data_IF_481632598243
#
_entry.id   IF_481632598243
#
_cell.length_a   1.000
_cell.length_b   1.000
_cell.length_c   1.000
_cell.angle_alpha   90.00
_cell.angle_beta   90.00
_cell.angle_gamma   90.00
#
_symmetry.space_group_name_H-M   'P 1'
#
loop_
_entity.id
_entity.type
_entity.pdbx_description
1 polymer ?
#
# COMPACT_ATOMS: atom_id res chain seq x y z
N UNK A 1 -40.40 -29.28 -18.30
CA UNK A 1 -40.11 -30.17 -17.35
C UNK A 1 -40.38 -29.29 -16.10
N UNK A 2 -38.92 -28.61 -15.56
CA UNK A 2 -39.25 -27.67 -14.31
C UNK A 2 -39.98 -26.89 -14.60
N UNK A 3 -40.35 -25.91 -15.31
CA UNK A 3 -41.64 -25.45 -15.81
C UNK A 3 -42.66 -25.44 -15.79
N UNK A 4 -42.95 -27.05 -16.16
CA UNK A 4 -44.80 -27.51 -16.22
C UNK A 4 -44.95 -27.73 -14.78
N UNK A 5 -44.36 -28.23 -13.85
CA UNK A 5 -44.27 -28.09 -12.45
C UNK A 5 -44.68 -26.74 -11.76
N UNK A 6 -43.65 -25.80 -11.91
CA UNK A 6 -43.75 -24.36 -11.83
C UNK A 6 -45.00 -23.72 -12.26
N UNK A 7 -45.38 -23.97 -13.63
CA UNK A 7 -46.64 -23.50 -13.87
C UNK A 7 -48.15 -23.82 -13.73
N UNK A 8 -47.72 -25.21 -13.09
CA UNK A 8 -49.20 -26.02 -12.40
C UNK A 8 -49.38 -25.52 -10.95
N UNK A 9 -48.28 -25.22 -10.44
CA UNK A 9 -48.12 -24.11 -9.17
C UNK A 9 -48.55 -22.50 -9.38
N UNK A 10 -48.53 -22.12 -10.43
CA UNK A 10 -48.59 -20.33 -10.40
C UNK A 10 -50.18 -20.84 -10.71
N UNK A 11 -50.74 -22.26 -11.75
CA UNK A 11 -52.35 -22.05 -11.94
C UNK A 11 -53.25 -21.79 -11.04
N UNK A 12 -52.31 -21.87 -10.02
CA UNK A 12 -53.41 -22.42 -8.65
C UNK A 12 -53.45 -21.56 -7.57
N UNK A 13 -52.20 -20.90 -7.57
CA UNK A 13 -51.86 -19.88 -7.04
C UNK A 13 -52.51 -17.76 -7.27
N UNK A 14 -52.32 -18.40 -8.98
CA UNK A 14 -52.54 -17.14 -9.68
C UNK A 14 -51.89 -15.76 -9.31
N UNK A 15 -50.80 -15.22 -9.16
CA UNK A 15 -49.81 -14.17 -8.36
C UNK A 15 -51.11 -13.10 -9.09
N UNK A 16 -50.30 -12.24 -8.73
CA UNK A 16 -50.88 -10.48 -8.56
C UNK A 16 -50.02 -9.74 -8.52
N UNK A 17 -49.71 -7.94 -8.63
CA UNK A 17 -48.80 -7.43 -8.40
C UNK A 17 -48.92 -7.18 -6.77
N UNK A 18 -50.21 -7.60 -6.27
CA UNK A 18 -50.00 -7.42 -4.75
C UNK A 18 -49.79 -8.36 -3.94
N UNK A 19 -49.66 -9.62 -4.75
CA UNK A 19 -49.33 -10.98 -4.06
C UNK A 19 -48.70 -12.05 -5.02
N UNK A 20 -47.28 -11.51 -5.30
CA UNK A 20 -46.38 -12.33 -6.09
C UNK A 20 -45.92 -13.14 -5.89
N UNK A 21 -45.48 -14.34 -6.55
CA UNK A 21 -45.01 -15.27 -6.23
C UNK A 21 -43.50 -15.60 -6.74
N UNK A 22 -42.80 -16.12 -5.68
CA UNK A 22 -41.12 -16.23 -6.19
C UNK A 22 -40.97 -18.00 -6.47
N UNK A 23 -40.25 -17.92 -7.70
CA UNK A 23 -39.61 -18.70 -7.81
C UNK A 23 -37.77 -18.94 -7.71
N UNK A 24 -37.47 -19.72 -7.16
CA UNK A 24 -36.34 -20.03 -6.71
C UNK A 24 -35.49 -21.16 -7.39
N UNK A 25 -34.41 -20.79 -8.30
CA UNK A 25 -33.79 -21.26 -9.19
C UNK A 25 -32.24 -21.40 -8.37
N UNK A 26 -31.95 -22.70 -7.61
CA UNK A 26 -30.98 -22.75 -7.22
C UNK A 26 -29.76 -23.25 -7.82
N UNK A 27 -28.69 -23.28 -7.72
CA UNK A 27 -27.23 -23.95 -8.43
C UNK A 27 -26.76 -24.69 -7.24
N UNK A 28 -26.65 -25.67 -6.83
CA UNK A 28 -26.13 -26.04 -5.80
C UNK A 28 -25.29 -26.57 -5.58
N UNK A 29 -24.41 -27.19 -6.88
CA UNK A 29 -23.02 -27.75 -6.85
C UNK A 29 -22.42 -27.19 -8.01
N UNK A 30 -23.31 -26.52 -9.40
CA UNK A 30 -22.62 -25.67 -10.58
C UNK A 30 -22.08 -26.61 -11.26
N UNK A 31 -23.19 -27.55 -11.45
CA UNK A 31 -22.54 -28.56 -12.84
C UNK A 31 -22.09 -28.40 -13.53
N UNK A 32 -22.79 -27.26 -14.40
CA UNK A 32 -22.55 -26.53 -15.48
C UNK A 32 -21.70 -25.24 -15.73
N UNK A 33 -21.39 -24.57 -16.70
CA UNK A 33 -20.74 -23.43 -16.86
C UNK A 33 -21.78 -22.35 -16.73
N UNK A 34 -21.49 -21.27 -16.39
CA UNK A 34 -22.43 -20.26 -16.12
C UNK A 34 -22.94 -19.67 -17.28
N UNK A 35 -22.90 -19.70 -18.59
CA UNK A 35 -23.50 -19.41 -19.49
C UNK A 35 -24.14 -20.66 -19.68
N UNK A 36 -24.42 -21.66 -19.75
CA UNK A 36 -25.27 -22.94 -19.98
C UNK A 36 -26.47 -22.98 -18.56
N UNK A 37 -26.21 -21.81 -17.17
CA UNK A 37 -27.02 -21.83 -16.22
C UNK A 37 -27.64 -20.36 -16.85
N UNK A 38 -26.92 -19.58 -16.98
CA UNK A 38 -28.42 -18.67 -17.69
C UNK A 38 -29.36 -18.61 -18.90
N UNK A 39 -28.79 -19.68 -19.95
CA UNK A 39 -29.87 -20.29 -20.98
C UNK A 39 -30.75 -20.95 -20.14
N UNK A 40 -30.57 -21.32 -18.90
CA UNK A 40 -31.86 -22.16 -18.49
C UNK A 40 -32.17 -21.27 -17.59
N UNK A 41 -32.04 -19.75 -17.29
CA UNK A 41 -33.04 -18.74 -16.04
C UNK A 41 -33.60 -18.23 -17.44
N UNK A 42 -32.75 -17.76 -18.64
CA UNK A 42 -33.86 -17.50 -19.51
C UNK A 42 -34.83 -17.81 -20.06
N UNK A 43 -35.12 -19.45 -20.08
CA UNK A 43 -35.79 -20.32 -20.81
C UNK A 43 -36.86 -20.54 -19.90
N UNK A 44 -36.48 -20.11 -18.74
CA UNK A 44 -37.84 -20.16 -17.45
C UNK A 44 -38.74 -18.68 -17.48
N UNK A 45 -37.58 -17.62 -17.36
CA UNK A 45 -38.28 -16.60 -17.82
C UNK A 45 -39.36 -16.55 -19.11
N UNK A 46 -38.79 -17.22 -20.01
CA UNK A 46 -40.12 -17.24 -21.29
C UNK A 46 -41.02 -18.00 -21.27
N UNK A 47 -40.87 -19.14 -20.37
CA UNK A 47 -41.51 -20.02 -20.31
C UNK A 47 -42.85 -20.04 -18.93
N UNK A 48 -42.12 -19.27 -17.67
CA UNK A 48 -42.95 -18.60 -16.84
C UNK A 48 -44.57 -18.46 -17.18
N UNK A 49 -45.78 -18.68 -16.73
CA UNK A 49 -47.17 -18.10 -16.89
C UNK A 49 -46.60 -16.90 -15.73
N UNK A 50 -47.71 -15.84 -16.30
CA UNK A 50 -47.29 -14.60 -15.11
C UNK A 50 -46.41 -14.18 -14.87
N UNK A 51 -45.45 -13.87 -16.00
CA UNK A 51 -44.22 -13.45 -15.61
C UNK A 51 -43.79 -12.61 -14.70
N UNK A 52 -44.72 -11.41 -14.93
CA UNK A 52 -44.26 -9.91 -14.20
C UNK A 52 -45.08 -9.79 -13.29
N UNK A 53 -45.78 -10.70 -12.35
CA UNK A 53 -46.03 -11.35 -11.21
C UNK A 53 -44.85 -11.92 -10.68
N UNK A 54 -44.55 -12.68 -11.21
CA UNK A 54 -43.03 -14.03 -10.98
C UNK A 54 -41.99 -13.27 -10.06
N UNK A 55 -41.73 -13.20 -8.88
CA UNK A 55 -39.84 -12.90 -9.15
C UNK A 55 -39.33 -13.81 -9.38
N UNK A 56 -38.35 -13.86 -9.89
CA UNK A 56 -37.16 -15.01 -10.23
C UNK A 56 -36.21 -14.82 -9.67
N UNK A 57 -35.65 -15.93 -8.56
CA UNK A 57 -34.77 -15.64 -7.83
C UNK A 57 -33.96 -16.47 -7.74
N UNK A 58 -32.56 -16.72 -7.76
CA UNK A 58 -31.51 -17.30 -8.09
C UNK A 58 -31.13 -17.54 -7.02
N UNK A 59 -30.19 -18.74 -6.33
CA UNK A 59 -29.55 -18.92 -5.15
C UNK A 59 -28.42 -19.95 -5.75
N UNK A 60 -26.98 -19.06 -6.17
CA UNK A 60 -25.62 -19.64 -6.73
C UNK A 60 -24.99 -20.10 -5.60
N UNK A 61 -24.44 -21.34 -5.69
CA UNK A 61 -23.23 -21.83 -4.41
C UNK A 61 -22.05 -21.20 -5.38
N UNK A 62 -21.10 -21.49 -4.68
CA UNK A 62 -19.69 -21.06 -5.37
C UNK A 62 -18.30 -22.47 -5.60
N UNK A 63 -19.43 -23.87 -5.33
CA UNK A 63 -18.25 -24.81 -5.71
C UNK A 63 -17.47 -25.32 -6.77
N UNK A 64 -17.21 -24.49 -7.88
CA UNK A 64 -16.49 -24.18 -8.89
C UNK A 64 -15.89 -22.61 -8.87
N UNK A 65 -16.49 -22.23 -7.95
CA UNK A 65 -15.80 -20.50 -7.83
C UNK A 65 -16.57 -20.15 -8.79
N UNK A 66 -17.58 -20.27 -9.50
CA UNK A 66 -18.53 -19.35 -10.42
C UNK A 66 -19.57 -18.52 -9.82
N UNK A 67 -20.20 -18.76 -8.64
CA UNK A 67 -20.67 -18.07 -7.96
C UNK A 67 -21.53 -16.65 -8.32
N UNK A 68 -20.54 -15.70 -8.17
CA UNK A 68 -20.32 -14.63 -8.91
C UNK A 68 -20.81 -14.48 -10.00
N UNK A 69 -20.66 -15.04 -11.36
CA UNK A 69 -20.44 -15.13 -12.79
C UNK A 69 -22.03 -15.69 -13.25
N UNK A 70 -22.12 -16.70 -12.06
CA UNK A 70 -23.50 -17.35 -12.60
C UNK A 70 -24.58 -16.19 -12.07
N UNK A 71 -24.70 -15.51 -11.13
CA UNK A 71 -25.55 -14.33 -10.61
C UNK A 71 -25.47 -13.31 -11.60
N UNK A 72 -24.16 -12.96 -12.22
CA UNK A 72 -24.30 -11.77 -13.49
C UNK A 72 -24.89 -12.29 -14.58
N UNK A 73 -24.61 -13.29 -14.69
CA UNK A 73 -25.19 -13.84 -15.94
C UNK A 73 -26.73 -14.54 -16.03
N UNK A 74 -27.09 -14.56 -14.55
CA UNK A 74 -28.79 -15.01 -14.73
C UNK A 74 -29.07 -13.64 -14.45
N UNK A 75 -28.96 -12.76 -13.65
CA UNK A 75 -29.51 -11.53 -14.43
C UNK A 75 -30.10 -11.20 -15.60
N UNK A 76 -28.54 -11.24 -16.26
CA UNK A 76 -28.78 -10.49 -17.42
C UNK A 76 -29.60 -11.48 -18.50
N UNK A 77 -29.77 -13.05 -17.84
CA UNK A 77 -30.89 -13.74 -18.36
C UNK A 77 -32.26 -13.12 -18.16
N UNK A 78 -32.58 -12.28 -17.31
CA UNK A 78 -33.68 -12.09 -16.89
C UNK A 78 -34.39 -12.23 -15.57
N UNK A 79 -33.43 -12.60 -14.78
CA UNK A 79 -33.75 -12.95 -12.99
C UNK A 79 -33.92 -11.67 -12.56
N UNK A 80 -34.63 -11.57 -11.14
CA UNK A 80 -35.24 -10.18 -10.96
C UNK A 80 -34.32 -10.21 -9.26
N UNK A 81 -33.94 -11.17 -8.86
CA UNK A 81 -33.55 -11.60 -7.53
C UNK A 81 -32.09 -12.41 -7.35
N UNK A 82 -31.01 -12.04 -6.85
CA UNK A 82 -30.13 -13.16 -6.56
C UNK A 82 -30.26 -13.00 -4.71
N UNK A 83 -29.96 -14.68 -4.19
CA UNK A 83 -30.09 -14.82 -2.80
C UNK A 83 -28.37 -14.92 -2.45
N UNK A 84 -27.78 -14.51 -1.77
CA UNK A 84 -26.06 -14.81 -1.41
C UNK A 84 -26.39 -14.30 0.04
N UNK A 85 -24.84 -14.24 0.59
CA UNK A 85 -24.01 -14.45 1.66
C UNK A 85 -23.53 -12.77 1.89
N UNK A 86 -22.96 -12.87 2.89
CA UNK A 86 -22.00 -11.83 3.19
C UNK A 86 -20.98 -12.43 2.89
N UNK A 87 -19.81 -11.51 1.99
CA UNK A 87 -18.11 -12.80 1.77
C UNK A 87 -18.57 -14.38 2.01
N UNK A 88 -19.45 -14.74 0.71
CA UNK A 88 -19.60 -15.76 0.36
C UNK A 88 -19.60 -17.02 1.39
N UNK A 89 -20.37 -16.34 2.58
CA UNK A 89 -20.71 -18.21 3.51
C UNK A 89 -21.44 -18.88 3.48
N UNK A 90 -21.80 -20.10 4.10
CA UNK A 90 -22.63 -20.78 3.80
C UNK A 90 -21.75 -22.72 3.58
N UNK A 91 -22.45 -23.54 3.07
CA UNK A 91 -22.29 -24.96 3.12
C UNK A 91 -20.82 -25.13 1.91
N UNK A 92 -20.24 -26.18 2.33
CA UNK A 92 -18.92 -26.14 1.52
C UNK A 92 -18.14 -25.33 0.77
N UNK A 93 -18.48 -24.68 -0.03
CA UNK A 93 -17.51 -23.46 -0.32
C UNK A 93 -18.21 -22.11 -0.37
N UNK A 94 -19.38 -22.41 0.41
CA UNK A 94 -20.64 -21.40 0.41
C UNK A 94 -21.35 -20.83 -0.76
N UNK A 95 -22.08 -20.00 -0.47
CA UNK A 95 -22.76 -19.11 -1.23
C UNK A 95 -22.15 -17.97 -2.29
N UNK A 96 -23.29 -17.14 -3.30
CA UNK A 96 -22.53 -16.49 -4.00
C UNK A 96 -22.39 -15.54 -3.04
N UNK A 97 -20.81 -14.50 -2.85
CA UNK A 97 -20.68 -12.87 -2.59
C UNK A 97 -21.49 -12.20 -2.58
N UNK A 98 -22.06 -11.63 -1.79
CA UNK A 98 -22.72 -10.55 -2.26
C UNK A 98 -22.18 -8.97 -2.15
N UNK A 99 -21.42 -9.62 -1.57
CA UNK A 99 -20.47 -8.17 -1.58
C UNK A 99 -19.72 -7.70 -2.98
N UNK A 100 -19.20 -9.01 -3.55
CA UNK A 100 -18.59 -8.76 -4.27
C UNK A 100 -19.10 -8.61 -5.60
N UNK A 101 -20.32 -9.60 -5.81
CA UNK A 101 -21.67 -9.41 -6.84
C UNK A 101 -22.21 -7.50 -6.40
N UNK A 102 -22.84 -6.72 -5.86
CA UNK A 102 -22.79 -5.77 -5.53
C UNK A 102 -21.76 -4.81 -5.70
N UNK A 103 -20.76 -4.93 -5.55
CA UNK A 103 -19.57 -4.00 -5.98
C UNK A 103 -18.98 -3.71 -7.27
N UNK A 104 -19.50 -4.90 -7.90
CA UNK A 104 -19.46 -5.57 -9.62
C UNK A 104 -20.55 -4.45 -10.02
N UNK A 105 -21.78 -4.79 -9.39
CA UNK A 105 -22.81 -4.16 -10.37
C UNK A 105 -22.38 -2.21 -10.19
N UNK A 106 -21.91 -1.88 -9.04
CA UNK A 106 -21.53 -0.72 -8.56
C UNK A 106 -20.39 -0.19 -9.97
N UNK A 107 -19.53 -0.87 -10.17
CA UNK A 107 -18.60 -0.60 -10.76
C UNK A 107 -18.54 -0.48 -12.35
N UNK A 108 -19.80 -1.34 -12.65
CA UNK A 108 -20.63 -0.88 -14.27
C UNK A 108 -21.86 0.35 -14.33
N UNK A 109 -21.74 1.15 -12.85
CA UNK A 109 -22.91 2.31 -13.19
C UNK A 109 -24.08 1.58 -12.46
N UNK A 110 -24.44 0.14 -11.84
CA UNK A 110 -25.76 -0.49 -11.75
C UNK A 110 -25.96 -0.23 -10.26
N UNK A 111 -26.99 0.51 -9.77
CA UNK A 111 -27.15 0.76 -7.83
C UNK A 111 -27.49 -0.83 -7.66
N UNK A 112 -26.88 -1.51 -6.55
CA UNK A 112 -27.46 -2.80 -6.25
C UNK A 112 -28.03 -2.23 -5.21
N UNK A 113 -28.42 -1.40 -4.47
CA UNK A 113 -29.12 -0.69 -3.31
C UNK A 113 -28.75 -1.31 -2.16
N UNK A 114 -27.60 -1.70 -1.70
CA UNK A 114 -26.92 -2.00 -0.86
C UNK A 114 -25.69 -0.97 -0.65
N UNK A 115 -25.62 -0.77 0.67
CA UNK A 115 -24.46 0.11 1.08
C UNK A 115 -23.39 -0.36 1.84
N UNK A 116 -22.10 -0.73 0.99
CA UNK A 116 -20.55 -0.96 1.69
C UNK A 116 -19.69 0.24 1.80
N UNK A 117 -20.38 1.93 1.97
CA UNK A 117 -19.62 2.54 2.29
C UNK A 117 -18.83 2.50 3.48
N UNK A 118 -19.06 1.78 4.41
CA UNK A 118 -18.42 1.21 5.77
C UNK A 118 -18.02 -0.24 5.73
N UNK A 119 -17.24 -0.90 4.45
CA UNK A 119 -16.73 -2.16 4.49
C UNK A 119 -15.98 -2.37 5.75
N UNK A 120 -14.78 -1.79 6.35
CA UNK A 120 -14.25 -1.82 7.66
C UNK A 120 -15.39 -2.89 8.18
N UNK A 121 -16.09 -1.91 8.93
CA UNK A 121 -17.13 -1.96 9.80
C UNK A 121 -18.13 -3.38 9.68
N UNK A 122 -18.72 -3.78 8.42
CA UNK A 122 -19.23 -4.86 8.09
C UNK A 122 -18.20 -5.81 8.29
N UNK A 123 -16.70 -5.87 7.83
CA UNK A 123 -16.43 -7.46 7.87
C UNK A 123 -15.90 -7.39 9.33
N UNK A 124 -15.63 -6.33 10.49
CA UNK A 124 -15.90 -6.40 12.17
C UNK A 124 -16.95 -7.13 11.95
N UNK A 125 -18.39 -7.00 11.57
CA UNK A 125 -19.43 -7.12 12.33
C UNK A 125 -19.64 -8.85 11.88
N UNK A 126 -19.02 -9.26 9.93
CA UNK A 126 -19.31 -10.88 9.64
C UNK A 126 -18.31 -11.02 10.88
N UNK A 127 -17.12 -10.95 11.58
CA UNK A 127 -16.23 -11.93 11.98
C UNK A 127 -16.68 -11.88 13.80
N UNK A 128 -17.40 -10.82 13.60
CA UNK A 128 -18.10 -11.00 15.44
C UNK A 128 -18.97 -11.86 15.47
N UNK A 129 -20.01 -11.73 14.25
CA UNK A 129 -21.03 -12.51 14.33
C UNK A 129 -20.53 -14.26 14.09
N UNK A 130 -19.80 -14.88 13.12
CA UNK A 130 -19.58 -15.74 12.73
C UNK A 130 -18.21 -16.86 13.16
N UNK A 131 -17.30 -15.47 13.63
CA UNK A 131 -16.06 -16.46 13.90
C UNK A 131 -14.70 -16.38 12.85
N UNK A 132 -15.53 -16.31 12.21
CA UNK A 132 -14.70 -16.23 10.32
C UNK A 132 -14.02 -14.81 10.08
N UNK A 133 -12.56 -15.61 9.46
CA UNK A 133 -12.11 -14.24 8.72
C UNK A 133 -12.04 -13.57 7.75
N UNK A 134 -12.26 -13.15 7.09
CA UNK A 134 -12.17 -12.21 5.77
C UNK A 134 -11.54 -12.85 5.15
N UNK A 135 -11.37 -13.43 3.58
CA UNK A 135 -10.31 -13.75 3.15
C UNK A 135 -8.99 -12.43 2.58
N UNK A 136 -8.09 -12.36 3.31
CA UNK A 136 -7.11 -11.37 2.76
C UNK A 136 -7.15 -10.88 1.31
N UNK A 137 -7.38 -11.53 0.17
CA UNK A 137 -7.77 -11.62 -1.13
C UNK A 137 -8.96 -11.61 -1.86
N UNK A 138 -9.87 -11.13 -0.28
CA UNK A 138 -11.81 -11.22 -1.63
C UNK A 138 -11.68 -10.03 -1.54
N UNK A 139 -12.52 -9.88 -3.18
CA UNK A 139 -12.70 -8.57 -3.57
C UNK A 139 -13.21 -7.51 -2.65
N UNK A 140 -12.92 -6.31 -3.30
CA UNK A 140 -13.66 -5.10 -2.27
C UNK A 140 -13.19 -5.37 -0.94
N UNK A 141 -13.33 -6.45 -0.07
CA UNK A 141 -12.84 -6.26 1.18
C UNK A 141 -12.01 -6.89 2.00
N UNK A 142 -11.05 -7.41 1.37
CA UNK A 142 -9.88 -8.28 1.74
C UNK A 142 -8.83 -7.19 2.17
N UNK A 143 -7.33 -7.73 3.25
CA UNK A 143 -7.13 -6.63 3.53
C UNK A 143 -5.82 -6.31 2.58
N UNK A 144 -5.80 -7.29 1.73
CA UNK A 144 -4.73 -7.07 0.44
C UNK A 144 -5.16 -6.54 -1.29
N UNK A 145 -6.48 -6.29 -1.49
CA UNK A 145 -7.17 -5.67 -2.46
C UNK A 145 -6.57 -4.26 -2.98
N UNK A 146 -6.45 -3.44 -2.27
CA UNK A 146 -5.78 -2.18 -2.70
C UNK A 146 -4.51 -2.14 -2.75
N UNK A 147 -4.00 -3.07 -2.63
CA UNK A 147 -2.02 -3.00 -2.15
C UNK A 147 -1.61 -3.31 -3.95
N UNK A 148 -0.34 -2.79 -3.83
CA UNK A 148 0.33 -2.90 -4.64
C UNK A 148 2.02 -3.22 -4.62
N UNK A 149 2.20 -4.51 -5.09
CA UNK A 149 3.61 -4.66 -4.59
C UNK A 149 4.84 -4.39 -5.44
N UNK A 150 4.97 -3.94 -6.42
CA UNK A 150 6.10 -3.14 -7.47
C UNK A 150 6.14 -2.17 -7.41
N UNK A 151 7.40 -1.98 -7.10
CA UNK A 151 7.39 0.02 -6.82
C UNK A 151 7.29 0.71 -8.55
N UNK A 152 7.21 0.07 -9.26
CA UNK A 152 6.96 0.98 -10.71
C UNK A 152 5.23 1.15 -10.89
N UNK A 153 4.59 -0.09 -10.07
CA UNK A 153 2.96 0.06 -10.02
C UNK A 153 2.63 1.30 -8.46
N UNK A 154 3.72 1.31 -8.09
CA UNK A 154 3.14 1.83 -6.65
C UNK A 154 3.34 3.99 -7.23
N UNK A 155 4.61 3.44 -7.92
CA UNK A 155 5.21 5.02 -8.48
C UNK A 155 4.20 5.68 -9.51
N UNK A 156 3.55 4.61 -10.15
CA UNK A 156 2.65 5.09 -11.24
C UNK A 156 1.39 5.64 -10.79
N UNK A 157 0.81 4.68 -9.68
CA UNK A 157 -0.43 4.57 -8.89
C UNK A 157 -0.51 6.36 -8.28
N UNK A 158 0.91 6.17 -7.51
CA UNK A 158 1.08 7.60 -6.73
C UNK A 158 1.22 8.92 -7.39
N UNK A 159 1.66 8.96 -8.81
CA UNK A 159 1.64 9.66 -9.47
C UNK A 159 0.05 10.39 -10.77
N UNK A 160 -0.60 9.03 -10.99
CA UNK A 160 -1.64 8.69 -11.05
C UNK A 160 -3.06 9.75 -10.45
N UNK A 161 -2.98 9.24 -9.10
CA UNK A 161 -3.33 10.12 -8.08
C UNK A 161 -3.24 11.16 -7.80
N UNK A 162 -2.30 12.37 -7.72
CA UNK A 162 -1.61 13.13 -7.80
C UNK A 162 -2.77 13.39 -8.80
N UNK A 163 -1.77 13.46 -9.99
CA UNK A 163 -2.85 14.17 -11.08
C UNK A 163 -3.92 14.12 -11.40
N UNK A 164 -4.99 13.19 -11.14
CA UNK A 164 -6.23 13.34 -10.60
C UNK A 164 -6.76 14.52 -9.45
N UNK A 165 -6.18 14.50 -8.53
CA UNK A 165 -6.46 15.25 -7.34
C UNK A 165 -6.22 17.14 -7.64
N UNK A 166 -5.26 16.94 -8.45
CA UNK A 166 -4.86 18.47 -9.04
C UNK A 166 -5.04 19.12 -10.35
N UNK A 167 -6.00 17.88 -11.65
CA UNK A 167 -6.17 18.35 -12.79
C UNK A 167 -8.00 18.14 -13.04
N UNK A 168 -8.55 17.25 -12.01
CA UNK A 168 -9.65 16.05 -12.39
C UNK A 168 -10.43 15.48 -11.10
N UNK A 169 -10.41 16.51 -10.16
CA UNK A 169 -10.94 15.62 -8.80
C UNK A 169 -12.47 15.46 -8.93
N UNK A 170 -12.68 15.19 -9.88
CA UNK A 170 -14.20 14.31 -9.91
C UNK A 170 -14.23 13.28 -11.03
N UNK A 171 -13.31 13.20 -10.84
CA UNK A 171 -12.94 11.86 -11.72
C UNK A 171 -12.61 10.33 -11.10
N UNK A 172 -14.05 9.77 -11.33
CA UNK A 172 -14.22 8.43 -10.78
C UNK A 172 -13.16 7.56 -10.77
N UNK A 173 -12.53 7.27 -11.76
CA UNK A 173 -11.72 6.43 -11.99
C UNK A 173 -9.95 6.60 -11.13
N UNK A 174 -9.62 5.35 -10.67
CA UNK A 174 -8.38 5.27 -10.04
C UNK A 174 -7.40 4.61 -10.92
N UNK A 175 -6.41 4.82 -10.65
CA UNK A 175 -4.89 4.28 -11.19
C UNK A 175 -5.28 2.51 -10.79
N UNK A 176 -5.15 2.02 -11.50
CA UNK A 176 -5.13 0.28 -11.30
C UNK A 176 -5.92 -0.35 -10.64
N UNK A 177 -7.09 0.27 -10.18
CA UNK A 177 -7.78 -0.70 -9.12
C UNK A 177 -9.20 -0.42 -9.99
N UNK A 178 -10.31 -1.48 -9.60
CA UNK A 178 -11.81 -1.21 -10.11
C UNK A 178 -12.37 -0.13 -9.33
N UNK A 179 -11.81 0.31 -8.34
CA UNK A 179 -13.04 1.47 -7.79
C UNK A 179 -12.35 2.36 -6.98
N UNK A 180 -12.53 3.85 -6.63
CA UNK A 180 -11.56 4.24 -5.56
C UNK A 180 -12.01 3.41 -4.19
N UNK A 181 -11.04 3.46 -3.32
CA UNK A 181 -11.08 2.80 -2.30
C UNK A 181 -11.45 3.62 -1.21
N UNK A 182 -11.97 4.86 -1.69
CA UNK A 182 -12.79 5.27 -0.53
C UNK A 182 -14.05 5.21 -0.86
N UNK A 183 -15.03 4.40 -2.16
CA UNK A 183 -16.34 4.11 -2.02
C UNK A 183 -16.34 2.66 -0.88
N UNK A 184 -15.81 2.44 -0.42
CA UNK A 184 -15.34 1.50 0.33
C UNK A 184 -15.41 1.63 1.78
N UNK A 185 -15.37 3.15 2.12
CA UNK A 185 -14.33 3.46 3.85
C UNK A 185 -12.65 2.85 3.62
N UNK A 186 -11.97 3.11 2.73
CA UNK A 186 -10.65 2.69 3.10
C UNK A 186 -10.37 3.64 1.90
N UNK A 187 -8.81 3.62 1.82
CA UNK A 187 -7.79 4.06 1.34
C UNK A 187 -6.90 4.13 0.40
N UNK A 188 -6.40 4.21 -0.16
CA UNK A 188 -5.25 3.81 -0.77
C UNK A 188 -4.09 3.01 -0.02
N UNK A 189 -3.86 1.87 0.15
CA UNK A 189 -3.32 1.47 1.44
C UNK A 189 -1.80 1.25 0.93
N UNK A 190 -1.02 2.57 1.07
CA UNK A 190 0.25 2.94 1.60
C UNK A 190 0.63 1.97 2.84
N UNK A 191 0.00 1.93 3.35
CA UNK A 191 -0.01 0.35 4.95
C UNK A 191 0.29 -0.35 4.51
N UNK A 192 -0.47 -1.05 3.33
CA UNK A 192 0.08 -2.62 2.93
C UNK A 192 1.21 -2.81 2.19
N UNK A 193 2.02 -1.69 1.94
CA UNK A 193 3.49 -1.98 0.94
C UNK A 193 4.14 -2.69 1.80
N UNK A 194 4.29 -3.68 1.52
CA UNK A 194 5.33 -5.34 1.98
C UNK A 194 6.24 -5.51 1.15
N UNK A 195 7.52 -4.87 1.58
CA UNK A 195 8.56 -5.01 0.81
C UNK A 195 9.08 -6.17 0.60
N UNK A 196 9.06 -7.08 -0.22
CA UNK A 196 9.64 -8.18 -0.77
C UNK A 196 10.80 -8.15 -1.30
N UNK A 197 11.52 -9.34 -2.04
CA UNK A 197 12.77 -9.24 -2.94
C UNK A 197 12.16 -8.55 -4.37
N UNK A 198 11.21 -8.75 -4.35
CA UNK A 198 10.60 -8.04 -5.84
C UNK A 198 10.03 -6.51 -5.98
N UNK A 199 10.33 -6.35 -4.74
CA UNK A 199 9.90 -4.66 -3.93
C UNK A 199 10.86 -3.85 -4.68
N UNK A 200 10.91 -2.82 -5.67
CA UNK A 200 11.71 -2.16 -6.04
C UNK A 200 12.12 -0.70 -5.17
N UNK A 201 13.46 -0.21 -5.43
CA UNK A 201 13.83 0.76 -4.94
C UNK A 201 12.90 1.74 -4.82
N UNK A 202 11.62 2.01 -5.19
CA UNK A 202 10.80 2.78 -5.16
C UNK A 202 10.09 2.75 -4.14
N UNK A 203 9.50 1.43 -3.49
CA UNK A 203 8.28 1.28 -2.38
C UNK A 203 9.49 1.32 -1.04
N UNK A 204 10.69 1.44 -0.99
CA UNK A 204 11.15 1.22 0.46
C UNK A 204 11.03 2.93 0.59
N UNK A 205 11.83 3.71 -0.27
CA UNK A 205 11.56 5.31 -0.29
C UNK A 205 9.68 5.84 0.20
N UNK A 206 9.39 5.28 -0.66
CA UNK A 206 8.01 5.76 -0.56
C UNK A 206 6.98 5.52 0.91
N UNK A 207 7.67 4.33 1.40
CA UNK A 207 7.24 4.11 3.08
C UNK A 207 8.41 4.61 3.79
N UNK A 208 9.28 5.11 3.97
CA UNK A 208 10.33 6.18 4.37
C UNK A 208 9.53 7.39 4.83
N UNK A 209 9.19 8.00 3.54
CA UNK A 209 8.51 9.27 3.25
C UNK A 209 7.08 9.32 3.94
N UNK A 210 6.49 8.01 3.96
CA UNK A 210 4.44 8.59 3.76
C UNK A 210 4.76 7.89 5.30
N UNK A 211 5.32 7.25 6.20
CA UNK A 211 5.28 7.04 7.34
C UNK A 211 6.54 7.25 8.49
N UNK A 212 7.00 8.11 7.59
CA UNK A 212 8.34 8.63 8.94
C UNK A 212 8.85 9.40 8.51
N UNK A 213 8.87 10.40 7.20
CA UNK A 213 8.56 11.32 7.37
C UNK A 213 9.85 11.81 6.50
N UNK A 214 10.67 10.64 6.20
CA UNK A 214 12.02 10.33 5.44
C UNK A 214 11.82 10.97 3.85
N UNK A 215 12.18 11.80 3.49
CA UNK A 215 12.41 12.21 2.31
C UNK A 215 13.92 12.08 1.99
N UNK A 216 14.23 10.53 1.61
CA UNK A 216 15.88 10.60 0.76
C UNK A 216 15.93 10.69 -0.82
N UNK A 217 17.76 11.42 -0.14
CA UNK A 217 18.05 11.70 -1.95
C UNK A 217 17.84 10.49 -3.28
N UNK A 218 17.76 10.39 -3.89
CA UNK A 218 17.16 9.05 -5.35
C UNK A 218 18.20 8.35 -5.11
N UNK A 219 19.47 8.66 -4.74
CA UNK A 219 20.59 7.63 -5.01
C UNK A 219 20.65 6.75 -3.61
N UNK A 220 20.51 7.57 -2.40
CA UNK A 220 20.08 7.12 -0.80
C UNK A 220 18.76 6.26 -0.65
N UNK A 221 18.03 6.60 -1.71
CA UNK A 221 16.50 5.54 -1.86
C UNK A 221 17.13 4.16 -2.33
N UNK A 222 18.15 4.47 -3.53
CA UNK A 222 18.82 3.16 -3.89
C UNK A 222 19.69 2.17 -3.45
N UNK A 223 20.42 2.80 -2.43
CA UNK A 223 21.39 1.99 -1.41
C UNK A 223 20.38 1.54 -0.05
N UNK A 224 19.41 1.98 -0.02
CA UNK A 224 18.54 1.78 1.30
C UNK A 224 17.65 0.70 0.89
N UNK A 225 16.51 0.83 -0.56
CA UNK A 225 16.42 -0.39 -1.09
C UNK A 225 17.46 -1.79 -1.50
N UNK A 226 18.73 -1.64 -1.33
CA UNK A 226 19.49 -2.60 -1.70
C UNK A 226 19.77 -3.47 -0.36
N UNK A 227 20.57 -2.21 0.88
CA UNK A 227 20.17 -3.05 2.64
C UNK A 227 18.57 -3.60 2.71
N UNK A 228 17.70 -2.99 2.57
CA UNK A 228 16.62 -4.13 2.57
C UNK A 228 16.43 -5.43 2.08
N UNK A 229 16.69 -4.99 0.64
CA UNK A 229 16.68 -6.77 0.06
C UNK A 229 17.51 -7.30 0.39
N UNK A 230 18.80 -7.57 0.75
CA UNK A 230 19.74 -8.11 1.66
C UNK A 230 19.44 -8.65 2.80
N UNK A 231 18.45 -8.07 3.67
CA UNK A 231 18.09 -8.44 4.79
C UNK A 231 16.93 -9.23 4.81
N UNK A 232 15.90 -8.81 3.67
CA UNK A 232 14.47 -10.06 3.26
C UNK A 232 15.21 -11.04 2.60
N UNK A 233 15.93 -11.22 1.78
CA UNK A 233 16.69 -12.48 1.16
C UNK A 233 17.01 -13.26 2.23
N UNK A 234 18.15 -13.17 3.13
CA UNK A 234 18.78 -13.24 3.95
C UNK A 234 17.24 -14.16 5.27
N UNK A 235 16.85 -13.00 5.72
CA UNK A 235 15.04 -13.61 6.37
C UNK A 235 14.07 -14.77 5.76
N UNK A 236 14.38 -14.35 4.50
CA UNK A 236 13.14 -15.04 3.64
C UNK A 236 11.79 -14.97 3.90
N UNK A 237 11.72 -13.32 4.24
CA UNK A 237 10.31 -12.99 4.90
C UNK A 237 10.06 -11.07 4.02
N UNK A 238 9.14 -10.89 3.80
CA UNK A 238 8.66 -9.65 3.91
C UNK A 238 9.04 -8.91 5.47
N UNK A 239 9.47 -7.40 4.80
CA UNK A 239 10.09 -6.92 6.21
C UNK A 239 8.64 -5.36 6.24
N UNK A 240 8.23 -5.95 7.58
CA UNK A 240 7.60 -4.49 7.59
C UNK A 240 7.74 -3.16 7.67
N UNK A 241 7.03 -2.11 7.90
CA UNK A 241 7.37 -0.43 7.61
C UNK A 241 8.60 -0.18 8.47
N UNK A 242 8.18 -0.92 9.87
CA UNK A 242 9.15 -0.65 11.09
C UNK A 242 10.05 -0.79 11.54
N UNK A 243 10.45 -2.29 10.62
CA UNK A 243 11.58 -2.88 10.52
C UNK A 243 12.55 -2.42 8.99
N UNK A 244 12.04 -2.09 8.20
CA UNK A 244 12.34 -0.87 6.84
C UNK A 244 13.18 0.29 7.74
N UNK A 245 12.68 1.12 8.96
CA UNK A 245 12.67 2.06 9.31
C UNK A 245 13.64 1.61 10.66
N UNK A 246 14.07 0.31 11.73
CA UNK A 246 14.97 0.92 12.04
C UNK A 246 16.01 -0.15 11.35
N UNK A 247 16.37 -1.13 10.21
CA UNK A 247 17.04 -1.05 9.17
C UNK A 247 17.71 0.22 8.95
N UNK A 248 16.88 1.53 8.85
CA UNK A 248 17.44 2.73 8.53
C UNK A 248 18.48 3.36 9.21
N UNK A 249 17.91 3.66 10.46
CA UNK A 249 18.50 3.84 12.09
C UNK A 249 19.88 3.10 11.76
N UNK A 250 19.61 2.02 12.06
CA UNK A 250 20.72 0.70 12.37
C UNK A 250 22.05 1.09 11.27
N UNK A 251 21.66 1.63 9.76
CA UNK A 251 22.58 1.45 8.55
C UNK A 251 22.99 3.12 8.43
N UNK A 252 22.06 4.03 8.60
CA UNK A 252 22.18 5.35 8.21
C UNK A 252 22.29 6.16 9.23
N UNK A 253 21.75 6.16 10.37
CA UNK A 253 21.15 7.48 11.16
C UNK A 253 22.09 7.20 12.21
N UNK A 254 22.96 8.60 12.75
CA UNK A 254 24.06 8.77 13.76
C UNK A 254 25.27 7.96 14.23
N UNK A 255 25.42 6.89 13.17
CA UNK A 255 26.32 6.06 13.21
C UNK A 255 27.66 6.66 13.98
N UNK A 256 28.43 6.47 15.07
CA UNK A 256 29.22 6.93 15.99
C UNK A 256 30.43 6.26 15.52
N UNK A 257 30.46 5.03 15.25
CA UNK A 257 31.57 4.23 15.31
C UNK A 257 32.43 4.06 13.84
N UNK A 258 33.46 4.08 13.41
CA UNK A 258 34.87 3.76 14.14
C UNK A 258 35.27 5.99 14.19
N UNK A 259 34.63 6.97 13.91
CA UNK A 259 35.11 7.82 13.89
C UNK A 259 33.26 9.06 14.57
N UNK A 260 33.90 9.39 15.82
CA UNK A 260 33.05 10.33 16.54
C UNK A 260 33.74 11.55 16.08
N UNK A 261 32.40 12.92 16.18
CA UNK A 261 32.80 14.13 16.86
C UNK A 261 32.29 14.40 18.09
N UNK A 262 33.06 15.01 19.10
CA UNK A 262 33.58 15.40 20.42
C UNK A 262 32.66 16.79 20.69
N UNK A 263 33.88 17.74 19.89
CA UNK A 263 33.42 18.99 19.94
C UNK A 263 33.58 20.16 19.07
N UNK A 264 33.07 21.01 18.63
CA UNK A 264 32.71 21.59 17.19
C UNK A 264 32.99 23.51 18.02
N UNK A 265 33.63 23.77 17.02
CA UNK A 265 33.91 25.57 17.31
C UNK A 265 34.08 26.31 16.24
N UNK A 266 32.94 27.53 15.97
CA UNK A 266 33.11 27.80 14.21
C UNK A 266 33.48 29.16 14.40
N UNK A 267 34.11 30.15 13.99
CA UNK A 267 35.05 31.25 14.20
C UNK A 267 34.61 31.53 12.26
N UNK A 268 34.15 32.57 12.01
CA UNK A 268 34.45 33.19 10.90
C UNK A 268 35.19 34.36 10.99
N UNK A 269 35.89 34.38 9.47
CA UNK A 269 36.84 34.69 8.93
C UNK A 269 37.07 35.51 7.46
N UNK A 270 37.60 36.49 7.60
CA UNK A 270 37.29 37.18 5.75
C UNK A 270 37.53 36.19 5.05
N UNK A 271 36.50 35.81 4.41
CA UNK A 271 36.68 34.67 2.97
C UNK A 271 36.35 33.34 3.80
N UNK A 272 35.47 32.98 4.74
CA UNK A 272 35.41 31.62 5.00
C UNK A 272 34.84 31.42 6.61
N UNK A 273 34.33 29.82 6.64
CA UNK A 273 34.30 29.30 7.61
C UNK A 273 35.76 28.91 8.54
N UNK A 274 36.27 28.85 9.46
CA UNK A 274 37.66 28.53 10.56
C UNK A 274 36.54 27.59 11.50
N UNK A 275 37.29 26.37 11.52
CA UNK A 275 36.51 25.01 12.33
C UNK A 275 37.60 24.99 13.68
N UNK A 276 37.41 24.49 14.69
CA UNK A 276 38.06 24.06 15.51
C UNK A 276 37.42 22.27 15.97
N UNK A 277 37.88 21.34 15.34
CA UNK A 277 37.38 20.01 15.53
C UNK A 277 37.82 18.98 16.76
N UNK A 278 37.13 18.73 17.64
CA UNK A 278 37.56 17.59 18.62
C UNK A 278 37.20 16.51 18.28
N UNK A 279 37.28 15.35 17.46
CA UNK A 279 37.39 14.03 16.89
C UNK A 279 37.88 12.40 17.45
N UNK A 280 37.52 11.48 17.18
CA UNK A 280 37.74 10.31 18.05
C UNK A 280 37.62 9.36 17.07
N UNK A 281 38.79 8.55 17.14
CA UNK A 281 38.65 7.57 16.05
C UNK A 281 39.80 6.31 16.99
N UNK A 282 38.79 5.00 17.16
CA UNK A 282 39.05 4.19 18.04
C UNK A 282 39.66 4.42 19.16
N UNK A 283 39.13 5.45 19.66
CA UNK A 283 39.67 5.89 21.56
C UNK A 283 40.57 6.91 21.59
N UNK A 284 41.29 7.15 20.20
CA UNK A 284 42.36 8.13 20.07
C UNK A 284 41.29 9.52 19.84
N UNK A 285 41.78 10.85 20.59
CA UNK A 285 40.88 12.18 20.30
C UNK A 285 42.18 12.96 19.57
N UNK A 286 41.96 13.55 18.56
CA UNK A 286 42.71 14.41 17.48
C UNK A 286 41.67 15.87 17.68
N UNK A 287 42.26 16.36 17.97
CA UNK A 287 41.84 18.31 17.90
C UNK A 287 42.62 18.95 16.87
N UNK A 288 41.70 18.65 15.53
CA UNK A 288 42.10 19.60 14.65
C UNK A 288 41.41 20.63 13.88
N UNK A 289 42.21 21.63 13.15
CA UNK A 289 41.48 22.97 12.70
C UNK A 289 42.15 22.95 11.03
N UNK A 290 40.85 23.82 10.94
CA UNK A 290 40.85 23.72 9.34
C UNK A 290 39.68 25.58 8.79
N UNK A 291 40.05 25.19 7.43
CA UNK A 291 38.78 26.31 7.14
C UNK A 291 37.68 25.61 5.62
N UNK A 292 37.16 26.20 5.48
CA UNK A 292 36.03 25.89 4.35
C UNK A 292 35.26 26.84 3.94
N UNK A 293 34.58 27.18 3.06
CA UNK A 293 33.49 27.83 2.30
C UNK A 293 32.24 28.11 3.32
N UNK A 294 31.55 27.03 3.94
CA UNK A 294 30.50 26.37 4.76
C UNK A 294 31.43 25.88 5.91
N UNK A 295 30.03 25.76 6.92
CA UNK A 295 30.70 25.07 8.24
C UNK A 295 30.60 23.39 8.31
N UNK A 296 30.20 22.88 7.42
CA UNK A 296 30.37 21.21 6.66
C UNK A 296 31.21 21.09 5.92
N UNK A 297 31.68 21.93 5.12
CA UNK A 297 32.93 21.93 4.51
C UNK A 297 34.28 22.22 5.63
N UNK A 298 33.80 23.04 6.07
CA UNK A 298 35.29 23.36 7.28
C UNK A 298 35.05 22.09 8.02
N UNK A 299 34.43 21.15 8.62
CA UNK A 299 34.56 19.98 9.15
C UNK A 299 35.25 19.05 8.40
N UNK A 300 34.47 18.99 7.06
CA UNK A 300 35.08 17.79 6.41
C UNK A 300 36.52 17.69 6.15
N UNK A 301 36.76 19.26 5.62
CA UNK A 301 38.45 19.78 5.57
C UNK A 301 39.18 19.63 7.27
N UNK A 302 38.66 19.54 7.94
CA UNK A 302 39.35 19.07 9.64
C UNK A 302 39.48 17.58 9.54
N UNK A 303 38.23 16.79 9.40
CA UNK A 303 38.53 15.20 9.19
C UNK A 303 39.36 14.32 8.05
N UNK A 304 39.16 15.27 7.11
CA UNK A 304 40.38 14.82 5.77
C UNK A 304 41.84 15.24 6.45
N UNK A 305 41.91 16.09 6.43
CA UNK A 305 43.26 16.59 7.34
C UNK A 305 43.59 15.48 8.99
N UNK A 306 42.55 15.16 9.61
CA UNK A 306 43.27 14.57 10.91
C UNK A 306 43.36 12.94 10.70
N UNK A 307 42.35 12.54 9.82
CA UNK A 307 42.48 11.34 9.75
C UNK A 307 43.18 11.10 8.05
N UNK A 308 43.65 11.83 7.16
CA UNK A 308 44.38 11.49 5.65
C UNK A 308 43.34 11.04 4.90
N UNK A 309 41.94 11.58 5.28
CA UNK A 309 40.81 10.60 4.42
C UNK A 309 40.74 11.23 2.51
N UNK A 310 40.12 10.22 1.92
CA UNK A 310 40.35 10.79 0.48
C UNK A 310 38.83 10.35 0.13
N UNK A 311 37.89 11.59 0.24
CA UNK A 311 36.47 11.55 -0.51
C UNK A 311 36.24 13.16 -0.88
N UNK A 312 35.13 13.03 -1.93
CA UNK A 312 34.37 14.12 -2.06
C UNK A 312 32.90 14.28 -1.58
N UNK A 313 32.36 15.63 -1.51
CA UNK A 313 31.09 15.99 -0.85
C UNK A 313 30.11 15.19 -2.17
N UNK A 314 29.35 14.51 -2.54
CA UNK A 314 28.52 14.72 -3.56
C UNK A 314 27.30 15.21 -3.29
N UNK A 315 26.57 14.92 -2.29
CA UNK A 315 25.09 14.98 -2.29
C UNK A 315 25.22 15.69 -0.55
N UNK A 316 24.40 16.43 -0.41
CA UNK A 316 23.76 17.27 1.10
C UNK A 316 22.37 17.49 0.34
N UNK A 317 21.29 17.23 1.28
CA UNK A 317 19.76 17.77 1.62
C UNK A 317 19.71 17.84 3.37
N UNK A 318 18.94 18.61 3.40
CA UNK A 318 18.28 18.46 4.56
C UNK A 318 16.69 18.94 4.79
N UNK A 319 15.65 18.56 5.84
CA UNK A 319 14.44 19.37 6.15
C UNK A 319 13.81 18.51 7.82
N UNK A 320 12.87 19.30 8.03
CA UNK A 320 12.25 19.52 9.50
C UNK A 320 11.10 17.93 9.43
N UNK A 321 11.75 17.33 10.58
CA UNK A 321 10.99 15.57 10.66
C UNK A 321 9.67 16.39 10.51
N UNK A 322 9.18 17.08 11.45
CA UNK A 322 7.80 17.64 11.82
C UNK A 322 7.70 19.00 11.86
N UNK A 323 6.40 19.84 11.74
CA UNK A 323 6.32 21.12 11.57
C UNK A 323 5.94 22.08 13.05
N UNK A 324 6.82 21.58 13.66
CA UNK A 324 6.48 22.45 14.85
C UNK A 324 7.93 23.15 15.53
N UNK A 325 8.33 23.77 16.39
CA UNK A 325 9.33 24.78 16.31
C UNK A 325 10.38 24.05 17.31
N UNK A 326 9.16 22.98 17.87
CA UNK A 326 10.61 22.30 18.72
C UNK A 326 10.74 20.58 18.06
N UNK A 327 10.76 20.68 16.53
CA UNK A 327 11.32 19.90 15.50
C UNK A 327 12.65 19.20 15.51
N UNK A 328 12.56 17.88 15.26
CA UNK A 328 14.02 17.92 14.85
C UNK A 328 14.25 18.13 13.49
N UNK A 329 15.52 18.10 12.99
CA UNK A 329 15.90 18.43 11.43
C UNK A 329 16.57 16.83 11.67
N UNK A 330 16.77 16.68 9.82
CA UNK A 330 17.35 15.53 9.55
C UNK A 330 18.00 15.70 8.11
N UNK A 331 19.37 16.00 8.84
CA UNK A 331 20.34 15.75 7.24
C UNK A 331 20.54 14.59 6.59
N UNK A 332 21.21 14.45 5.12
CA UNK A 332 21.58 13.97 4.49
C UNK A 332 22.83 13.96 3.88
N UNK A 333 23.82 13.19 4.06
CA UNK A 333 24.92 13.40 3.38
C UNK A 333 25.37 12.50 2.72
N UNK A 334 25.49 12.71 1.17
CA UNK A 334 26.64 11.30 0.20
C UNK A 334 27.89 11.87 0.24
N UNK A 335 29.07 11.12 0.33
CA UNK A 335 30.16 11.17 -0.42
C UNK A 335 30.91 10.23 -1.26
N UNK A 336 31.92 10.74 -1.98
CA UNK A 336 32.37 9.70 -3.24
C UNK A 336 33.40 9.54 -3.05
N UNK A 337 33.91 8.07 -2.88
CA UNK A 337 34.89 7.29 -2.40
C UNK A 337 36.07 7.34 -3.86
N UNK A 338 37.63 6.95 -3.59
CA UNK A 338 38.15 7.29 -4.67
C UNK A 338 38.10 5.93 -5.81
N UNK A 339 37.39 5.48 -5.44
CA UNK A 339 36.59 4.20 -6.78
C UNK A 339 35.80 4.32 -7.17
N UNK A 340 35.05 5.94 -6.46
CA UNK A 340 33.88 5.95 -7.27
C UNK A 340 32.48 5.79 -7.01
N UNK A 341 32.67 4.70 -5.81
CA UNK A 341 31.59 4.49 -5.02
C UNK A 341 30.94 5.23 -4.25
N UNK A 342 29.57 5.37 -3.71
CA UNK A 342 29.34 6.49 -2.84
C UNK A 342 29.31 5.84 -1.45
N UNK A 343 29.21 6.23 -0.45
CA UNK A 343 28.62 6.23 1.00
C UNK A 343 27.64 7.11 1.57
N UNK A 344 26.88 6.78 2.69
CA UNK A 344 25.46 7.34 3.06
C UNK A 344 25.70 7.68 4.21
N UNK A 345 25.32 8.32 5.04
CA UNK A 345 24.63 9.10 6.04
C UNK A 345 23.75 10.16 6.44
N UNK A 346 22.84 9.77 7.51
CA UNK A 346 21.70 10.61 8.20
C UNK A 346 22.27 10.85 9.01
N UNK A 347 21.95 12.16 9.85
CA UNK A 347 22.16 12.85 11.61
C UNK A 347 20.55 13.35 11.47
N UNK A 348 20.28 13.14 12.65
CA UNK A 348 19.16 13.64 13.08
C UNK A 348 19.66 14.29 14.36
N UNK A 349 18.88 15.47 14.45
CA UNK A 349 19.44 16.69 16.00
C UNK A 349 18.81 17.73 15.72
N UNK A 350 18.32 18.58 16.89
CA UNK A 350 16.98 19.48 17.28
C UNK A 350 18.02 20.96 16.53
N UNK A 351 19.78 20.58 16.70
CA UNK A 351 20.08 21.73 15.68
C UNK A 351 20.40 21.29 14.61
N UNK A 352 19.95 22.07 13.56
CA UNK A 352 20.34 21.47 12.03
C UNK A 352 22.20 21.30 11.54
N UNK A 353 22.67 22.14 12.16
CA UNK A 353 24.27 22.34 12.04
C UNK A 353 25.09 20.76 12.64
N UNK A 354 23.94 20.82 13.95
CA UNK A 354 24.76 19.14 14.51
C UNK A 354 24.29 17.90 13.76
N UNK A 355 22.95 17.49 13.21
CA UNK A 355 22.55 17.10 12.29
C UNK A 355 23.25 16.72 11.05
N UNK A 356 23.64 17.89 10.49
CA UNK A 356 24.24 17.87 9.31
C UNK A 356 26.24 17.13 9.27
N UNK A 357 26.45 17.39 10.51
CA UNK A 357 28.08 17.08 11.13
C UNK A 357 27.67 15.81 11.44
N UNK A 358 26.19 15.30 12.21
CA UNK A 358 26.60 13.61 12.23
C UNK A 358 26.01 12.60 11.05
N UNK A 359 25.32 13.56 10.15
CA UNK A 359 25.32 12.43 8.79
C UNK A 359 26.53 12.40 8.14
N UNK A 360 27.74 13.14 7.91
CA UNK A 360 28.85 13.61 7.24
C UNK A 360 29.77 12.19 8.39
N UNK A 361 29.68 12.22 9.38
CA UNK A 361 30.53 11.40 10.47
C UNK A 361 30.07 10.02 10.16
N UNK A 362 28.48 9.76 9.93
CA UNK A 362 27.92 8.68 9.69
C UNK A 362 28.57 8.23 8.26
N UNK A 363 28.35 8.68 7.13
CA UNK A 363 28.71 8.68 5.72
C UNK A 363 30.07 7.99 6.08
N UNK A 364 30.95 8.95 6.55
CA UNK A 364 32.64 8.61 6.85
C UNK A 364 32.47 6.83 7.23
N UNK A 365 31.89 6.74 8.35
CA UNK A 365 31.51 5.38 8.81
C UNK A 365 31.10 4.25 7.89
N UNK A 366 30.26 4.53 7.40
CA UNK A 366 29.81 3.81 6.34
C UNK A 366 30.79 3.53 4.62
N UNK A 367 31.69 4.13 4.58
CA UNK A 367 32.76 4.27 3.81
C UNK A 367 33.06 2.69 3.53
#
# INVERSE_FOLDING_TARGET
>A
SSDLVCNAVLDVWQPTADNKCIINLPVTVQHSMPHVYASQVEYMCENLKYRENVIVSLHPHNDRGCGVADSEMGLLAGADRIEGTLFGNGERTGNVDIVTLGMNMYSQGVDPKLDFSDMPHICEIYEECTGMKVGERSPYSGALVFAAFSGSHQDAIAKGMHWRDDKDPDHWNVPYLPIDPTDVGRNYDADVIRINSQSGKGGVGYILETKFGLNLPPKMREAMGYATKAVSDHKHKELHPDEIFNLFKQTFENITEPYSINEVHFQQKDGGIVTKVTSTFRGKTITTEASGNGRLDAVSNALKKAYELKYSLETYQEHALERSSSSKAIAYVGIKKPDGTLAWGAGVDADIIRASIDALVTAINNR
#
